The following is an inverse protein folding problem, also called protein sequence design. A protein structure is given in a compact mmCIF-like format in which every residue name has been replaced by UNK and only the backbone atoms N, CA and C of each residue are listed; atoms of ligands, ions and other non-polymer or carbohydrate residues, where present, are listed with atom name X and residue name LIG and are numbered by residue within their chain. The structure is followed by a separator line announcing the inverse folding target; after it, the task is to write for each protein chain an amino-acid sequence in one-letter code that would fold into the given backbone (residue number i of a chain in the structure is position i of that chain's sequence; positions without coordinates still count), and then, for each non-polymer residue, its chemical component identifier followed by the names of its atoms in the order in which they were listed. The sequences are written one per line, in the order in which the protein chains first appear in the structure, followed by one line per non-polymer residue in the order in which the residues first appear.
data_IF_471942738537
#
_entry.id   IF_471942738537
#
_cell.length_a   1.000
_cell.length_b   1.000
_cell.length_c   1.000
_cell.angle_alpha   90.00
_cell.angle_beta   90.00
_cell.angle_gamma   90.00
#
_symmetry.space_group_name_H-M   'P 1'
#
loop_
_entity.id
_entity.type
_entity.pdbx_description
1 polymer ?
#
# COMPACT_ATOMS: atom_id res chain seq x y z
N UNK A 1 -16.87 16.75 2.70
CA UNK A 1 -15.91 15.55 3.28
C UNK A 1 -15.10 16.45 4.32
N UNK A 2 -14.84 16.08 5.82
CA UNK A 2 -14.27 15.88 6.82
C UNK A 2 -12.30 16.31 6.21
N UNK A 3 -11.90 17.31 6.51
CA UNK A 3 -10.12 17.45 5.94
C UNK A 3 -9.53 16.34 6.94
N UNK A 4 -9.98 15.84 8.04
CA UNK A 4 -9.59 14.65 9.16
C UNK A 4 -9.75 13.59 7.67
N UNK A 5 -10.81 13.30 7.39
CA UNK A 5 -11.16 12.27 6.40
C UNK A 5 -10.32 11.99 5.15
N UNK A 6 -9.75 13.07 4.43
CA UNK A 6 -9.31 13.16 3.39
C UNK A 6 -7.66 12.90 3.71
N UNK A 7 -7.06 13.30 5.02
CA UNK A 7 -5.60 13.09 5.35
C UNK A 7 -5.66 11.66 5.47
N UNK A 8 -6.75 11.10 6.26
CA UNK A 8 -6.47 9.55 6.56
C UNK A 8 -6.68 8.97 5.86
N UNK A 9 -7.80 8.93 4.54
CA UNK A 9 -7.47 8.24 3.59
C UNK A 9 -6.04 8.56 2.43
N UNK A 10 -5.56 9.58 2.34
CA UNK A 10 -4.52 9.54 1.72
C UNK A 10 -3.24 8.87 2.09
N UNK A 11 -3.23 8.99 3.92
CA UNK A 11 -1.82 8.01 3.99
C UNK A 11 -2.54 6.45 4.00
N UNK A 12 -3.73 6.24 4.42
CA UNK A 12 -4.27 4.50 4.10
C UNK A 12 -3.84 4.49 2.53
N UNK A 13 -3.76 5.03 1.53
CA UNK A 13 -3.63 4.77 -0.07
C UNK A 13 -2.31 4.45 -0.01
N UNK A 14 -1.21 5.54 0.67
CA UNK A 14 0.08 5.61 0.81
C UNK A 14 0.67 4.38 2.14
N UNK A 15 0.05 3.58 2.79
CA UNK A 15 0.09 2.54 2.91
C UNK A 15 0.01 1.11 2.35
N UNK A 16 -1.22 1.28 1.77
CA UNK A 16 -1.87 0.10 0.61
C UNK A 16 -0.38 -0.15 -0.81
N UNK A 17 0.28 1.26 -0.87
CA UNK A 17 1.02 0.70 -1.96
C UNK A 17 2.37 0.64 -1.55
N UNK A 18 2.96 0.43 -0.23
CA UNK A 18 3.86 -0.07 0.43
C UNK A 18 4.53 1.00 0.93
N UNK A 19 4.16 2.21 0.87
CA UNK A 19 5.26 3.45 1.06
C UNK A 19 5.44 2.61 2.98
N UNK A 20 6.74 3.86 3.41
CA UNK A 20 7.36 4.03 4.64
C UNK A 20 6.35 4.74 5.56
N UNK A 21 5.43 4.62 6.13
CA UNK A 21 4.34 5.42 7.30
C UNK A 21 5.26 5.13 8.64
N UNK A 22 5.42 6.45 9.19
CA UNK A 22 5.71 6.15 10.99
C UNK A 22 4.52 5.31 11.69
N UNK A 23 4.74 4.83 12.93
CA UNK A 23 3.89 4.11 13.57
C UNK A 23 2.70 5.03 14.26
N UNK A 24 3.33 6.25 14.58
CA UNK A 24 2.09 7.42 14.90
C UNK A 24 1.37 7.67 13.74
N UNK A 25 1.57 7.45 12.34
CA UNK A 25 0.57 7.70 11.15
C UNK A 25 -0.09 6.39 10.77
N UNK A 26 0.38 4.96 11.24
CA UNK A 26 -0.48 4.20 10.90
C UNK A 26 -1.94 3.97 12.62
N UNK A 27 -1.61 4.59 13.55
CA UNK A 27 -2.44 4.56 14.79
C UNK A 27 -3.49 5.75 14.63
N UNK A 28 -2.73 6.80 14.34
CA UNK A 28 -4.00 7.57 13.59
C UNK A 28 -4.57 7.16 12.48
N UNK A 29 -4.47 6.42 11.07
CA UNK A 29 -5.38 6.12 10.79
C UNK A 29 -6.57 4.89 10.93
N UNK A 30 -5.60 4.43 11.52
CA UNK A 30 -6.42 3.26 12.26
C UNK A 30 -8.04 3.75 12.98
N UNK A 31 -7.33 4.63 14.24
CA UNK A 31 -8.38 5.28 14.81
C UNK A 31 -9.36 6.19 14.09
N UNK A 32 -9.26 6.37 13.01
CA UNK A 32 -10.18 7.10 12.49
C UNK A 32 -10.83 6.22 11.74
N UNK A 33 -10.27 4.87 11.08
CA UNK A 33 -11.30 4.24 10.47
C UNK A 33 -11.93 3.42 11.07
N UNK A 34 -11.56 3.22 12.82
CA UNK A 34 -12.63 2.31 13.51
C UNK A 34 -13.62 3.83 14.10
N UNK A 35 -13.68 4.79 14.06
CA UNK A 35 -14.37 6.18 14.16
C UNK A 35 -15.21 6.54 13.17
N UNK A 36 -14.88 6.13 12.08
CA UNK A 36 -15.56 6.69 10.86
C UNK A 36 -15.51 4.95 9.93
N UNK A 37 -17.00 5.22 10.05
CA UNK A 37 -17.53 4.30 8.98
C UNK A 37 -17.48 4.46 7.59
N UNK A 38 -17.67 5.29 7.09
CA UNK A 38 -17.82 5.53 5.48
C UNK A 38 -16.29 5.55 5.25
N UNK A 39 -15.13 6.41 5.65
CA UNK A 39 -13.95 5.62 5.53
C UNK A 39 -13.67 4.17 5.58
N UNK A 40 -13.96 3.75 6.13
CA UNK A 40 -13.39 2.14 6.97
C UNK A 40 -14.41 1.48 5.69
N UNK A 41 -15.25 1.54 5.04
CA UNK A 41 -16.10 1.24 4.05
C UNK A 41 -15.28 1.75 2.82
N UNK A 42 -14.62 3.08 2.75
CA UNK A 42 -14.55 2.90 1.36
C UNK A 42 -12.93 2.46 1.29
N UNK A 43 -12.30 2.60 2.17
CA UNK A 43 -10.63 1.80 2.19
C UNK A 43 -10.88 0.44 2.07
N UNK A 44 -11.81 -0.38 3.08
CA UNK A 44 -12.24 -1.15 3.24
C UNK A 44 -11.87 -2.14 1.39
N UNK A 45 -12.95 -1.87 0.85
CA UNK A 45 -12.85 -2.04 -0.46
C UNK A 45 -11.41 -2.40 -1.17
N UNK A 46 -10.82 -1.13 -1.18
CA UNK A 46 -9.33 -1.36 -1.65
C UNK A 46 -8.63 -2.27 -0.97
N UNK A 47 -8.26 -2.34 0.11
CA UNK A 47 -7.68 -3.26 0.95
C UNK A 47 -7.99 -4.89 0.77
N UNK A 48 -9.16 -5.27 0.86
CA UNK A 48 -9.23 -6.38 -0.07
C UNK A 48 -8.91 -6.34 -1.81
N UNK A 49 -8.93 -5.46 -2.59
CA UNK A 49 -8.01 -5.76 -3.66
C UNK A 49 -6.87 -5.60 -3.93
N UNK A 50 -6.47 -4.92 -2.61
CA UNK A 50 -4.84 -4.63 -2.68
C UNK A 50 -4.29 -6.49 -2.21
N UNK A 51 -5.58 -7.37 -1.34
CA UNK A 51 -4.99 -8.35 -1.35
C UNK A 51 -4.99 -8.83 -2.25
N UNK A 52 -6.24 -9.01 -3.26
CA UNK A 52 -6.65 -9.73 -4.18
C UNK A 52 -5.13 -9.77 -5.30
N UNK A 53 -4.99 -8.72 -5.54
CA UNK A 53 -3.72 -7.97 -6.41
C UNK A 53 -2.14 -8.51 -5.92
N UNK A 54 -2.04 -8.36 -4.59
CA UNK A 54 -0.86 -8.81 -3.74
C UNK A 54 -0.70 -10.68 -4.61
N UNK A 55 -1.93 -11.45 -4.06
CA UNK A 55 -2.24 -12.80 -4.40
C UNK A 55 -1.94 -13.04 -5.78
N UNK A 56 -2.22 -12.08 -6.76
CA UNK A 56 -2.13 -12.09 -8.18
C UNK A 56 -0.64 -12.02 -8.60
N UNK A 57 0.18 -11.04 -8.07
CA UNK A 57 1.52 -10.79 -8.31
C UNK A 57 2.48 -11.47 -7.77
N UNK A 58 1.64 -12.53 -6.84
CA UNK A 58 2.83 -13.12 -6.16
C UNK A 58 2.72 -14.60 -7.36
N UNK A 59 2.03 -14.40 -8.35
CA UNK A 59 2.32 -15.21 -9.63
C UNK A 59 3.09 -14.93 -10.92
N UNK A 60 3.10 -13.69 -10.58
CA UNK A 60 3.97 -12.75 -11.87
C UNK A 60 5.33 -12.42 -10.99
N UNK A 61 5.92 -13.06 -10.83
CA UNK A 61 7.77 -13.00 -10.46
C UNK A 61 8.57 -12.19 -11.53
N UNK A 62 9.08 -11.68 -11.11
CA UNK A 62 10.22 -11.23 -12.33
C UNK A 62 11.08 -12.13 -12.88
N UNK A 63 11.01 -12.79 -13.67
CA UNK A 63 11.97 -13.31 -14.27
C UNK A 63 13.15 -13.63 -14.15
N UNK A 64 13.90 -14.74 -13.99
CA UNK A 64 15.17 -14.85 -13.10
C UNK A 64 16.53 -14.27 -14.29
N UNK A 65 15.90 -14.09 -15.66
CA UNK A 65 16.71 -13.88 -16.46
C UNK A 65 17.27 -12.71 -16.63
N UNK A 66 15.78 -11.32 -16.56
CA UNK A 66 16.10 -10.01 -16.03
C UNK A 66 16.66 -9.70 -15.44
N UNK A 67 16.72 -10.13 -13.69
CA UNK A 67 16.66 -9.76 -12.86
C UNK A 67 18.58 -9.51 -12.90
N UNK A 68 19.06 -10.69 -13.73
CA UNK A 68 20.34 -10.66 -13.69
C UNK A 68 20.70 -10.45 -14.72
N UNK A 69 20.04 -9.76 -16.00
CA UNK A 69 20.70 -8.57 -16.82
C UNK A 69 21.16 -6.93 -15.95
N UNK A 70 20.06 -7.20 -15.82
CA UNK A 70 19.79 -5.65 -14.65
C UNK A 70 20.91 -5.57 -13.50
N UNK A 71 20.98 -6.90 -12.50
CA UNK A 71 22.30 -6.66 -11.75
C UNK A 71 23.85 -6.77 -12.16
N UNK A 72 24.14 -7.33 -13.09
CA UNK A 72 24.93 -7.39 -14.47
C UNK A 72 25.63 -5.99 -14.86
N UNK A 73 24.85 -5.39 -15.09
CA UNK A 73 24.36 -3.68 -15.42
C UNK A 73 25.33 -2.68 -13.83
N UNK A 74 24.71 -3.11 -13.04
CA UNK A 74 24.45 -2.23 -11.76
C UNK A 74 25.61 -2.54 -11.37
N UNK A 75 26.42 -3.75 -11.35
CA UNK A 75 28.02 -4.21 -10.73
C UNK A 75 28.86 -3.51 -11.94
N UNK A 76 28.61 -3.54 -13.13
CA UNK A 76 29.60 -3.08 -14.13
C UNK A 76 29.68 -1.74 -14.03
N UNK A 77 29.08 -0.62 -13.16
CA UNK A 77 29.28 0.92 -13.18
C UNK A 77 30.16 1.41 -12.11
#
# INVERSE_FOLDING_TARGET
MKETCRVALERAYLFLDGEILTEHERIEIQVHLEECQPCYQRFGMEKEFTILLSRLKSQYQCPEGLKRRIWKRLESQ
#
